data_IF_302377605815
#
_entry.id   IF_302377605815
#
_cell.length_a   1.000
_cell.length_b   1.000
_cell.length_c   1.000
_cell.angle_alpha   90.00
_cell.angle_beta   90.00
_cell.angle_gamma   90.00
#
_symmetry.space_group_name_H-M   'P 1'
#
loop_
_entity.id
_entity.type
_entity.pdbx_description
1 polymer ?
#
# COMPACT_ATOMS: atom_id res chain seq x y z
N UNK A 1 -11.06 -13.04 -42.88
CA UNK A 1 -9.48 -12.35 -42.41
C UNK A 1 -9.02 -12.19 -41.26
N UNK A 2 -8.46 -13.47 -40.89
CA UNK A 2 -8.47 -13.31 -39.12
C UNK A 2 -7.52 -12.10 -38.80
N UNK A 3 -8.15 -11.67 -38.47
CA UNK A 3 -7.55 -9.97 -37.58
C UNK A 3 -6.98 -10.29 -36.65
N UNK A 4 -5.50 -10.51 -36.68
CA UNK A 4 -4.60 -11.04 -35.58
C UNK A 4 -4.49 -10.25 -34.62
N UNK A 5 -4.97 -10.66 -33.40
CA UNK A 5 -4.97 -10.10 -32.08
C UNK A 5 -3.50 -9.85 -31.16
N UNK A 6 -3.16 -8.68 -30.70
CA UNK A 6 -2.01 -9.22 -29.70
C UNK A 6 -2.15 -8.81 -28.37
N UNK A 7 -1.66 -9.15 -27.19
CA UNK A 7 -1.98 -9.70 -26.00
C UNK A 7 -0.18 -9.26 -25.24
N UNK A 8 0.02 -8.32 -24.43
CA UNK A 8 0.88 -8.63 -23.53
C UNK A 8 0.64 -9.57 -22.56
N UNK A 9 1.12 -10.60 -22.10
CA UNK A 9 1.21 -10.58 -21.08
C UNK A 9 2.68 -10.81 -20.12
N UNK A 10 1.83 -10.75 -18.60
CA UNK A 10 3.15 -10.12 -17.83
C UNK A 10 3.05 -11.03 -16.68
N UNK A 11 4.56 -11.83 -16.40
CA UNK A 11 4.65 -12.53 -15.38
C UNK A 11 5.60 -12.22 -14.44
N UNK A 12 5.30 -12.27 -13.12
CA UNK A 12 6.26 -11.82 -12.02
C UNK A 12 6.30 -13.68 -11.36
N UNK A 13 7.17 -13.73 -10.72
CA UNK A 13 7.30 -14.94 -10.02
C UNK A 13 8.44 -14.83 -9.04
N UNK A 14 8.04 -15.41 -7.82
CA UNK A 14 8.48 -15.63 -6.20
C UNK A 14 9.12 -16.81 -6.04
N UNK A 15 10.76 -16.75 -6.33
CA UNK A 15 11.26 -18.79 -6.32
C UNK A 15 12.14 -18.25 -4.89
N UNK A 16 12.24 -19.51 -4.07
CA UNK A 16 13.28 -19.54 -3.49
C UNK A 16 13.90 -20.51 -3.73
N UNK A 17 14.93 -20.90 -3.48
CA UNK A 17 16.09 -21.79 -3.93
C UNK A 17 17.20 -21.97 -2.53
N UNK A 18 16.87 -23.64 -2.32
CA UNK A 18 17.64 -23.63 -1.12
C UNK A 18 19.02 -24.65 -1.41
N UNK A 19 19.56 -24.65 -3.18
CA UNK A 19 20.41 -25.12 -3.49
C UNK A 19 20.98 -24.34 -4.56
N UNK A 20 21.85 -23.12 -4.44
CA UNK A 20 22.25 -22.00 -5.26
C UNK A 20 22.58 -22.33 -6.46
N UNK A 21 23.95 -23.60 -6.03
CA UNK A 21 24.80 -23.84 -7.26
C UNK A 21 23.64 -24.81 -8.18
N UNK A 22 22.79 -25.48 -7.67
CA UNK A 22 21.79 -26.69 -9.02
C UNK A 22 21.38 -25.26 -9.92
N UNK A 23 20.51 -24.21 -9.70
CA UNK A 23 20.15 -23.14 -10.26
C UNK A 23 21.59 -22.59 -11.63
N UNK A 24 22.56 -22.60 -10.91
CA UNK A 24 23.61 -22.32 -11.63
C UNK A 24 23.93 -23.50 -12.71
N UNK A 25 24.29 -24.56 -12.10
CA UNK A 25 24.39 -25.65 -12.87
C UNK A 25 23.37 -26.14 -13.88
N UNK A 26 22.08 -25.94 -14.18
CA UNK A 26 20.75 -25.97 -14.32
C UNK A 26 21.14 -24.72 -15.71
N UNK A 27 21.39 -23.30 -15.42
CA UNK A 27 21.65 -22.13 -16.57
C UNK A 27 22.77 -22.22 -17.56
N UNK A 28 24.21 -23.54 -16.78
CA UNK A 28 25.20 -23.53 -17.62
C UNK A 28 25.09 -24.99 -18.55
N UNK A 29 24.14 -25.70 -18.22
CA UNK A 29 23.74 -26.99 -19.25
C UNK A 29 22.45 -25.95 -20.01
N UNK A 30 22.07 -25.52 -19.41
CA UNK A 30 21.06 -24.54 -20.95
C UNK A 30 21.42 -23.72 -22.16
N UNK A 31 22.41 -23.09 -21.62
CA UNK A 31 23.85 -22.19 -22.09
C UNK A 31 24.34 -22.97 -23.25
N UNK A 32 24.61 -24.06 -22.88
CA UNK A 32 24.85 -25.47 -23.66
C UNK A 32 24.15 -25.76 -25.02
N UNK A 33 22.95 -25.63 -24.44
CA UNK A 33 21.39 -26.31 -25.40
C UNK A 33 21.55 -25.01 -26.27
N UNK A 34 21.00 -23.58 -25.67
CA UNK A 34 21.18 -22.61 -26.73
C UNK A 34 22.41 -22.30 -27.41
N UNK A 35 23.77 -22.32 -27.41
CA UNK A 35 24.58 -22.36 -28.20
C UNK A 35 25.22 -22.35 -29.29
N UNK A 36 24.50 -23.12 -29.96
CA UNK A 36 24.26 -24.20 -31.17
C UNK A 36 25.53 -24.14 -31.81
N UNK A 37 26.52 -24.49 -30.81
CA UNK A 37 27.93 -24.87 -31.59
C UNK A 37 28.50 -23.63 -32.03
N UNK A 38 28.43 -22.49 -31.39
CA UNK A 38 28.70 -20.97 -31.35
C UNK A 38 29.86 -21.35 -30.11
N UNK A 39 31.08 -21.21 -30.13
CA UNK A 39 31.74 -21.28 -29.27
C UNK A 39 31.68 -19.70 -28.70
N UNK A 40 31.59 -18.63 -29.06
CA UNK A 40 32.05 -17.89 -28.39
C UNK A 40 30.78 -17.09 -27.70
N UNK A 41 29.85 -17.13 -27.86
CA UNK A 41 28.18 -17.38 -27.69
C UNK A 41 28.23 -18.70 -26.30
N UNK A 42 28.65 -19.20 -26.04
CA UNK A 42 28.79 -20.53 -24.97
C UNK A 42 29.58 -19.71 -24.40
N UNK A 43 30.68 -19.64 -24.27
CA UNK A 43 31.94 -18.80 -23.42
C UNK A 43 30.80 -17.66 -22.50
N UNK A 44 30.37 -16.63 -23.21
CA UNK A 44 30.02 -15.54 -22.93
C UNK A 44 28.41 -16.01 -21.50
N UNK A 45 27.79 -17.03 -22.56
CA UNK A 45 26.54 -17.67 -21.34
C UNK A 45 27.23 -18.46 -20.29
N UNK A 46 28.19 -18.91 -20.68
CA UNK A 46 28.71 -19.78 -19.18
C UNK A 46 29.49 -18.93 -18.74
N UNK A 47 29.88 -17.52 -19.02
CA UNK A 47 30.45 -16.51 -17.64
C UNK A 47 29.25 -15.87 -16.82
N UNK A 48 28.38 -15.53 -17.69
CA UNK A 48 26.79 -14.88 -16.83
C UNK A 48 26.67 -16.04 -15.98
N UNK A 49 25.95 -17.23 -16.63
CA UNK A 49 25.54 -18.15 -15.23
C UNK A 49 26.25 -18.76 -14.05
N UNK A 50 27.66 -17.98 -14.35
CA UNK A 50 28.97 -18.37 -13.16
C UNK A 50 28.82 -16.71 -12.13
N UNK A 51 28.08 -16.35 -12.68
CA UNK A 51 28.14 -15.19 -11.94
C UNK A 51 27.78 -14.60 -10.61
N UNK A 52 26.77 -15.20 -10.57
CA UNK A 52 25.59 -15.11 -9.33
C UNK A 52 24.10 -16.34 -9.59
N UNK A 53 23.98 -16.82 -8.49
CA UNK A 53 22.85 -17.61 -8.91
C UNK A 53 21.70 -17.19 -9.47
N UNK A 54 21.31 -15.33 -9.05
CA UNK A 54 20.39 -14.42 -9.80
C UNK A 54 20.92 -13.96 -10.93
N UNK A 55 21.75 -13.96 -11.45
CA UNK A 55 22.60 -13.66 -12.98
C UNK A 55 22.35 -15.50 -13.41
N UNK A 56 21.91 -16.44 -13.03
CA UNK A 56 21.69 -17.59 -13.53
C UNK A 56 20.26 -17.53 -13.77
N UNK A 57 19.34 -17.30 -12.67
CA UNK A 57 18.02 -17.13 -12.77
C UNK A 57 17.28 -16.24 -14.06
N UNK A 58 18.27 -14.62 -14.15
CA UNK A 58 17.99 -14.18 -15.32
C UNK A 58 18.39 -15.10 -16.41
N UNK A 59 18.84 -15.77 -17.04
CA UNK A 59 19.09 -16.28 -17.90
C UNK A 59 17.91 -17.31 -18.60
N UNK A 60 17.38 -17.87 -17.54
CA UNK A 60 15.91 -19.09 -17.60
C UNK A 60 15.19 -17.95 -17.69
N UNK A 61 14.87 -18.00 -19.63
CA UNK A 61 13.39 -16.93 -19.73
C UNK A 61 12.08 -17.76 -19.61
N UNK A 62 11.57 -18.98 -19.30
CA UNK A 62 10.59 -19.67 -19.10
C UNK A 62 10.48 -20.04 -18.02
N UNK A 63 9.15 -19.82 -17.00
CA UNK A 63 9.54 -20.08 -15.65
C UNK A 63 9.34 -21.56 -15.49
N UNK A 64 8.56 -22.59 -16.28
CA UNK A 64 9.08 -23.79 -16.64
C UNK A 64 10.15 -24.54 -16.50
N UNK A 65 11.26 -23.75 -17.23
CA UNK A 65 12.50 -24.49 -17.27
C UNK A 65 12.93 -24.07 -15.63
N UNK A 66 12.67 -22.99 -14.82
CA UNK A 66 12.84 -23.41 -13.58
C UNK A 66 11.94 -24.19 -12.51
N UNK A 67 10.90 -24.10 -12.81
CA UNK A 67 10.12 -25.02 -11.82
C UNK A 67 10.06 -26.27 -12.07
N UNK A 68 10.50 -27.19 -11.61
CA UNK A 68 10.35 -28.78 -11.70
C UNK A 68 11.88 -29.04 -12.43
N UNK A 69 12.53 -28.09 -13.46
CA UNK A 69 13.61 -28.49 -13.42
C UNK A 69 15.31 -28.41 -12.82
N UNK A 70 14.80 -27.70 -11.73
CA UNK A 70 15.67 -27.07 -10.86
C UNK A 70 15.27 -27.41 -9.56
N UNK A 71 16.19 -28.90 -9.29
CA UNK A 71 15.75 -29.50 -7.34
C UNK A 71 16.31 -28.11 -6.95
N UNK A 72 15.05 -28.28 -5.56
CA UNK A 72 15.47 -26.81 -4.58
C UNK A 72 14.51 -26.22 -4.89
N UNK A 73 14.31 -25.55 -6.30
CA UNK A 73 13.61 -24.39 -6.29
C UNK A 73 12.14 -24.70 -5.89
N UNK A 74 11.53 -23.28 -5.76
CA UNK A 74 10.35 -23.62 -5.05
C UNK A 74 9.28 -22.08 -5.56
N UNK A 75 8.53 -22.22 -6.63
CA UNK A 75 7.71 -21.17 -6.75
C UNK A 75 6.68 -20.95 -5.09
N UNK A 76 7.17 -19.73 -4.61
CA UNK A 76 6.28 -18.76 -3.89
C UNK A 76 5.18 -18.24 -4.18
N UNK A 77 5.05 -17.90 -5.16
CA UNK A 77 3.69 -17.10 -5.99
C UNK A 77 3.92 -16.98 -7.15
N UNK A 78 3.10 -16.77 -8.17
CA UNK A 78 3.23 -16.61 -9.29
C UNK A 78 2.10 -15.48 -9.37
N UNK A 79 2.06 -14.21 -9.91
CA UNK A 79 1.22 -13.09 -10.40
C UNK A 79 1.21 -13.11 -12.24
N UNK A 80 0.22 -13.20 -12.29
CA UNK A 80 -0.50 -12.98 -14.18
C UNK A 80 -1.55 -12.14 -14.70
N UNK A 81 -0.62 -10.87 -15.41
CA UNK A 81 -2.26 -10.10 -16.22
C UNK A 81 -1.72 -9.64 -17.88
N UNK A 82 -3.21 -9.46 -18.30
CA UNK A 82 -2.52 -9.47 -19.75
C UNK A 82 -3.29 -8.10 -20.33
N UNK A 83 -2.55 -7.16 -20.99
CA UNK A 83 -2.53 -6.04 -21.15
C UNK A 83 -4.24 -6.52 -22.33
N UNK A 84 -5.10 -5.83 -22.32
CA UNK A 84 -6.05 -5.98 -23.39
C UNK A 84 -7.33 -6.97 -22.83
N UNK A 85 -7.32 -7.88 -21.84
CA UNK A 85 -8.53 -7.78 -21.62
C UNK A 85 -9.62 -7.47 -20.69
N UNK A 86 -9.95 -6.27 -22.10
CA UNK A 86 -11.67 -5.49 -21.89
C UNK A 86 -12.55 -6.68 -22.15
N UNK A 87 -12.90 -7.77 -21.62
CA UNK A 87 -13.70 -8.26 -22.08
C UNK A 87 -15.30 -8.26 -21.53
N UNK A 88 -16.16 -7.38 -21.52
CA UNK A 88 -17.39 -7.22 -20.74
C UNK A 88 -18.31 -8.37 -20.65
N UNK A 89 -18.81 -8.58 -19.64
CA UNK A 89 -19.77 -9.71 -19.46
C UNK A 89 -20.75 -9.49 -19.94
N UNK A 90 -20.83 -10.32 -21.49
CA UNK A 90 -22.56 -10.08 -21.79
C UNK A 90 -23.57 -9.42 -21.67
N UNK A 91 -23.37 -8.46 -22.32
CA UNK A 91 -25.03 -7.69 -22.22
C UNK A 91 -26.13 -7.96 -22.76
N UNK A 92 -26.63 -9.15 -22.45
CA UNK A 92 -28.02 -9.11 -23.11
C UNK A 92 -28.82 -9.33 -22.14
N UNK A 93 -29.46 -8.27 -20.92
CA UNK A 93 -30.69 -8.15 -20.85
C UNK A 93 -31.20 -6.52 -20.94
N UNK A 94 -32.18 -6.01 -21.67
CA UNK A 94 -32.44 -4.47 -21.56
C UNK A 94 -32.76 -4.19 -20.69
N UNK A 95 -32.40 -2.99 -21.19
CA UNK A 95 -32.95 -1.51 -21.29
C UNK A 95 -34.41 -1.46 -20.20
N UNK A 96 -34.43 -0.19 -18.80
CA UNK A 96 -35.23 1.20 -18.91
C UNK A 96 -34.48 2.04 -17.88
N UNK A 97 -34.40 3.37 -18.26
CA UNK A 97 -34.88 4.55 -18.14
C UNK A 97 -35.03 4.79 -16.85
N UNK A 98 -33.90 5.19 -16.30
CA UNK A 98 -33.80 6.08 -15.55
C UNK A 98 -32.93 7.46 -15.46
N UNK A 99 -32.74 8.31 -16.08
CA UNK A 99 -32.32 9.78 -15.72
C UNK A 99 -32.59 10.32 -14.39
N UNK A 100 -31.98 10.50 -13.71
CA UNK A 100 -32.00 11.80 -12.90
C UNK A 100 -30.15 11.89 -12.06
N UNK A 101 -30.18 12.94 -12.20
CA UNK A 101 -29.49 13.85 -11.82
C UNK A 101 -29.04 13.88 -10.28
N UNK A 102 -27.39 13.48 -10.74
CA UNK A 102 -26.39 14.22 -9.38
C UNK A 102 -25.36 14.74 -10.06
N UNK A 103 -25.81 16.07 -10.60
CA UNK A 103 -24.02 16.67 -10.77
C UNK A 103 -23.73 17.11 -9.41
N UNK A 104 -22.69 16.55 -9.03
CA UNK A 104 -21.84 16.54 -8.05
C UNK A 104 -20.23 16.84 -8.85
N UNK A 105 -19.87 17.49 -8.99
CA UNK A 105 -18.20 18.33 -9.62
C UNK A 105 -17.76 18.00 -8.34
N UNK A 106 -17.19 16.34 -8.51
CA UNK A 106 -16.15 15.89 -7.76
C UNK A 106 -14.55 15.54 -8.19
N UNK A 107 -14.25 16.42 -9.78
CA UNK A 107 -13.74 15.82 -10.23
C UNK A 107 -12.52 16.77 -10.71
N UNK A 108 -12.31 18.10 -10.04
CA UNK A 108 -11.55 19.05 -10.14
C UNK A 108 -10.46 19.24 -9.33
N UNK A 109 -10.20 18.48 -7.73
CA UNK A 109 -9.50 18.47 -6.73
C UNK A 109 -8.13 17.31 -6.94
N UNK A 110 -8.92 16.34 -7.27
CA UNK A 110 -7.36 15.23 -7.48
C UNK A 110 -6.79 15.16 -8.66
N UNK A 111 -6.59 16.47 -9.69
CA UNK A 111 -5.87 16.67 -10.82
C UNK A 111 -5.17 17.26 -10.87
N UNK A 112 -5.14 18.73 -9.25
CA UNK A 112 -4.21 19.51 -9.36
C UNK A 112 -2.90 19.28 -8.25
N UNK A 113 -3.13 17.84 -7.56
CA UNK A 113 -2.16 17.68 -7.05
C UNK A 113 -0.87 16.74 -7.65
N UNK A 114 -1.38 16.29 -9.10
CA UNK A 114 -0.07 15.91 -10.13
C UNK A 114 -0.37 15.90 -11.20
N UNK A 115 0.44 17.46 -11.37
CA UNK A 115 0.09 18.27 -12.65
C UNK A 115 0.29 17.63 -14.17
N UNK A 116 -0.41 17.86 -15.15
CA UNK A 116 -0.32 17.68 -16.32
C UNK A 116 -0.05 16.59 -17.30
N UNK A 117 -0.41 15.68 -16.39
CA UNK A 117 0.46 14.17 -17.30
C UNK A 117 -1.46 13.45 -17.41
N UNK A 118 -1.23 12.82 -18.87
CA UNK A 118 -2.31 11.57 -19.13
C UNK A 118 -2.83 11.25 -18.27
N UNK A 119 -4.25 10.60 -17.79
CA UNK A 119 -4.87 10.22 -17.35
C UNK A 119 -4.30 8.69 -16.78
N UNK A 120 -3.44 8.32 -16.08
CA UNK A 120 -2.62 7.29 -15.59
C UNK A 120 -4.02 6.30 -15.19
N UNK A 121 -3.45 5.26 -15.78
CA UNK A 121 -4.60 4.17 -15.98
C UNK A 121 -4.93 3.22 -14.73
N UNK A 122 -6.09 2.81 -14.54
CA UNK A 122 -5.89 1.99 -12.93
C UNK A 122 -5.15 1.00 -12.93
N UNK A 123 -4.76 0.18 -13.53
CA UNK A 123 -3.80 -0.41 -13.59
C UNK A 123 -1.70 0.15 -13.28
N UNK A 124 -2.10 1.37 -14.10
CA UNK A 124 -0.57 1.86 -13.59
C UNK A 124 -0.67 2.62 -11.79
N UNK A 125 -2.18 2.42 -11.49
CA UNK A 125 -2.65 3.16 -10.10
C UNK A 125 -2.19 2.09 -9.18
N UNK A 126 -2.49 0.88 -9.65
CA UNK A 126 -2.31 -0.60 -8.75
C UNK A 126 -1.08 -0.88 -8.42
N UNK A 127 -0.19 -0.60 -9.65
CA UNK A 127 1.24 -0.58 -9.71
C UNK A 127 1.80 0.22 -8.70
N UNK A 128 1.89 1.36 -8.86
CA UNK A 128 2.22 2.41 -7.67
C UNK A 128 2.09 2.14 -6.36
N UNK A 129 0.98 1.94 -6.25
CA UNK A 129 0.22 1.26 -5.04
C UNK A 129 1.16 0.28 -5.01
N UNK A 130 1.36 -1.04 -5.12
CA UNK A 130 2.43 -2.24 -4.98
C UNK A 130 3.69 -1.71 -4.82
N UNK A 131 4.43 -1.18 -5.42
CA UNK A 131 5.87 -0.64 -5.53
C UNK A 131 5.49 0.13 -4.23
N UNK A 132 4.62 1.16 -3.82
CA UNK A 132 5.08 1.88 -2.93
C UNK A 132 4.92 1.21 -1.55
N UNK A 133 4.61 -0.26 -1.35
CA UNK A 133 4.74 -0.74 -0.17
C UNK A 133 6.19 -1.08 0.67
N UNK A 134 7.10 -1.12 -0.61
CA UNK A 134 8.78 -0.85 0.00
C UNK A 134 9.16 0.36 1.08
N UNK A 135 8.42 1.51 0.68
CA UNK A 135 8.71 2.84 1.31
C UNK A 135 8.65 2.50 2.86
N UNK A 136 7.43 1.37 3.75
CA UNK A 136 7.29 0.97 4.88
C UNK A 136 7.78 -0.21 5.17
N UNK A 137 9.19 -0.59 5.18
CA UNK A 137 9.57 -1.43 5.68
C UNK A 137 9.43 -1.84 7.01
N UNK A 138 8.95 -0.66 8.28
CA UNK A 138 8.57 -0.39 9.75
C UNK A 138 7.77 -1.24 10.03
N UNK A 139 6.49 -1.76 9.18
CA UNK A 139 5.68 -2.31 8.77
C UNK A 139 5.07 -3.73 8.00
N UNK A 140 5.62 -4.80 9.28
CA UNK A 140 5.47 -5.90 8.89
C UNK A 140 4.74 -6.75 8.06
N UNK A 141 4.35 -7.48 6.90
CA UNK A 141 3.31 -7.60 6.66
C UNK A 141 2.84 -8.95 7.30
N UNK A 142 3.45 -9.73 8.30
CA UNK A 142 2.38 -10.41 8.73
C UNK A 142 1.77 -9.61 9.84
N UNK A 143 1.49 -8.52 10.24
CA UNK A 143 0.50 -7.37 10.58
C UNK A 143 -0.34 -7.40 9.79
N UNK A 144 -0.38 -7.33 8.78
CA UNK A 144 -1.13 -6.87 7.43
C UNK A 144 -1.96 -8.45 6.92
N UNK A 145 -1.56 -9.35 7.34
CA UNK A 145 -2.69 -10.38 7.03
C UNK A 145 -1.52 -11.75 6.43
N UNK A 146 -0.51 -11.65 5.86
CA UNK A 146 0.29 -12.55 5.40
C UNK A 146 0.61 -13.97 6.10
N UNK A 147 0.51 -15.20 6.28
CA UNK A 147 0.55 -15.94 6.86
C UNK A 147 1.66 -16.97 6.36
N UNK A 148 2.55 -16.52 7.64
CA UNK A 148 4.41 -17.52 6.44
C UNK A 148 3.92 -18.98 6.71
N UNK A 149 3.48 -19.55 7.90
CA UNK A 149 2.56 -20.55 8.21
C UNK A 149 1.64 -21.33 7.18
N UNK A 150 1.15 -20.88 6.33
CA UNK A 150 0.09 -21.46 5.74
C UNK A 150 0.82 -22.32 4.64
N UNK A 151 0.36 -23.15 4.31
CA UNK A 151 0.80 -24.68 3.99
C UNK A 151 0.37 -24.94 2.20
N UNK A 152 -1.18 -24.05 1.78
CA UNK A 152 -1.56 -23.89 0.64
C UNK A 152 -0.57 -22.81 -0.17
N UNK A 153 0.41 -23.18 -0.76
CA UNK A 153 1.44 -22.03 -1.63
C UNK A 153 0.44 -20.85 -2.63
N UNK A 154 -0.84 -21.44 -2.42
CA UNK A 154 -1.69 -20.17 -4.15
C UNK A 154 -2.31 -19.25 -2.42
N UNK A 155 -2.89 -19.66 -1.28
CA UNK A 155 -3.49 -18.96 -0.64
C UNK A 155 -1.94 -17.94 0.55
N UNK A 156 -1.19 -18.76 0.43
CA UNK A 156 -0.12 -17.73 1.06
C UNK A 156 0.22 -16.99 0.04
N UNK A 157 0.80 -16.95 -1.49
CA UNK A 157 0.74 -16.20 -1.97
C UNK A 157 -0.31 -14.79 -2.18
N UNK A 158 -1.49 -15.52 -2.05
CA UNK A 158 -2.35 -14.35 -1.94
C UNK A 158 -2.34 -13.36 -1.11
N UNK A 159 -2.42 -14.18 0.09
CA UNK A 159 -1.71 -13.46 1.47
C UNK A 159 -0.96 -12.28 1.30
N UNK A 160 0.21 -12.88 0.77
CA UNK A 160 1.74 -11.81 0.61
C UNK A 160 1.11 -10.68 -0.43
N UNK A 161 0.00 -10.93 -1.26
CA UNK A 161 -0.08 -9.67 -2.60
C UNK A 161 -0.96 -9.05 -1.89
N UNK A 162 -1.86 -9.39 -1.12
CA UNK A 162 -2.66 -8.42 -0.81
C UNK A 162 -2.36 -7.94 0.89
N UNK A 163 -1.01 -8.38 1.77
CA UNK A 163 -0.31 -7.48 2.28
C UNK A 163 0.50 -6.31 2.32
N UNK A 164 0.62 -6.85 0.74
CA UNK A 164 1.76 -6.07 -0.14
C UNK A 164 0.96 -4.74 -0.56
N UNK A 165 -0.13 -4.98 -1.18
CA UNK A 165 -1.16 -3.55 -1.47
C UNK A 165 -2.00 -2.93 -0.44
N UNK A 166 -2.15 -3.51 1.10
CA UNK A 166 -2.74 -3.12 2.09
C UNK A 166 -1.36 -2.07 2.44
N UNK A 167 -0.31 -2.42 2.58
CA UNK A 167 0.69 -1.77 3.22
C UNK A 167 1.53 -0.86 2.15
N UNK A 168 1.30 -1.28 0.64
CA UNK A 168 0.92 0.28 -0.29
C UNK A 168 0.28 0.97 -0.07
N UNK A 169 -1.34 0.96 0.14
CA UNK A 169 -2.48 1.77 0.56
C UNK A 169 -1.97 2.14 0.83
N UNK A 170 -1.18 2.27 2.83
CA UNK A 170 -1.37 2.98 4.08
C UNK A 170 -0.22 3.73 3.53
N UNK A 171 0.72 3.75 2.63
CA UNK A 171 1.56 4.59 2.44
C UNK A 171 1.03 5.86 1.33
N UNK A 172 0.70 5.26 0.60
CA UNK A 172 -0.26 6.31 -0.15
C UNK A 172 -1.48 7.58 0.93
N UNK A 173 -1.75 6.71 1.56
CA UNK A 173 -2.99 7.47 2.48
C UNK A 173 -2.02 8.07 3.24
N UNK A 174 -0.92 7.49 3.96
CA UNK A 174 0.06 8.77 4.54
C UNK A 174 0.92 9.75 3.91
N UNK A 175 0.96 9.58 2.29
CA UNK A 175 1.07 10.87 1.77
C UNK A 175 0.18 11.60 1.64
N UNK A 176 -0.71 11.24 0.98
CA UNK A 176 -1.72 11.68 0.93
C UNK A 176 -2.52 13.13 2.57
N UNK A 177 -2.72 11.81 3.18
CA UNK A 177 -2.87 12.52 4.87
C UNK A 177 -1.59 13.90 5.39
N UNK A 178 -0.28 13.78 5.25
CA UNK A 178 0.47 14.99 5.21
C UNK A 178 0.61 16.07 4.59
N UNK A 179 0.24 15.96 3.36
CA UNK A 179 -0.39 17.09 2.09
C UNK A 179 -1.59 17.54 2.73
N UNK A 180 -2.71 16.96 3.01
CA UNK A 180 -3.62 17.08 3.14
C UNK A 180 -3.73 17.92 4.86
N UNK A 181 -2.59 17.47 5.78
CA UNK A 181 -2.21 18.47 7.47
C UNK A 181 -1.53 19.64 6.66
N UNK A 182 -0.76 19.99 5.52
CA UNK A 182 -0.02 21.27 5.32
C UNK A 182 -1.29 21.99 4.85
N UNK A 183 -1.96 21.48 4.30
CA UNK A 183 -3.27 22.33 3.90
C UNK A 183 -3.93 23.36 4.56
N UNK A 184 -4.38 21.98 5.78
CA UNK A 184 -5.31 22.47 6.94
C UNK A 184 -4.78 23.21 7.86
N UNK A 185 -3.16 23.48 8.12
CA UNK A 185 -1.87 24.32 8.74
C UNK A 185 -2.33 25.58 8.05
N UNK A 186 -2.09 25.58 6.68
CA UNK A 186 -2.06 26.80 5.99
C UNK A 186 -3.30 27.37 5.79
N UNK A 187 -4.08 26.67 5.68
CA UNK A 187 -5.39 27.46 5.91
C UNK A 187 -5.78 27.89 7.31
N UNK A 188 -5.45 27.12 8.04
CA UNK A 188 -5.96 27.63 9.71
C UNK A 188 -4.91 28.64 10.22
N UNK A 189 -3.54 28.77 9.54
CA UNK A 189 -3.03 30.37 9.82
C UNK A 189 -3.33 31.51 9.29
N UNK A 190 -3.38 31.13 7.82
CA UNK A 190 -4.38 32.35 7.06
C UNK A 190 -5.62 33.27 7.42
N UNK A 191 -6.77 31.85 8.54
CA UNK A 191 -7.85 32.45 8.98
C UNK A 191 -8.38 31.00 10.14
N UNK A 192 -7.52 31.74 11.29
CA UNK A 192 -7.72 30.75 12.47
C UNK A 192 -9.48 30.04 12.59
N UNK A 193 -10.52 30.60 12.23
CA UNK A 193 -11.79 30.35 12.22
C UNK A 193 -12.13 29.56 10.82
N UNK A 194 -11.45 28.89 10.00
CA UNK A 194 -11.50 28.45 9.00
C UNK A 194 -11.44 26.64 9.16
N UNK A 195 -12.06 26.21 10.09
CA UNK A 195 -11.94 24.77 10.52
C UNK A 195 -12.72 24.33 9.47
N UNK A 196 -14.02 25.03 9.15
CA UNK A 196 -14.92 24.20 8.04
C UNK A 196 -14.18 24.22 6.70
N UNK A 197 -13.12 24.37 6.50
CA UNK A 197 -12.23 24.62 5.45
C UNK A 197 -11.22 23.41 5.37
N UNK A 198 -11.21 22.87 7.01
CA UNK A 198 -9.80 22.09 7.02
C UNK A 198 -10.32 20.83 6.34
N UNK A 199 -9.46 19.94 6.01
CA UNK A 199 -10.23 18.72 5.31
C UNK A 199 -9.88 17.75 6.40
N UNK A 200 -8.65 17.53 6.92
CA UNK A 200 -8.07 15.88 8.12
C UNK A 200 -8.78 16.66 9.37
N UNK A 201 -8.19 17.67 9.65
CA UNK A 201 -9.17 17.96 11.10
C UNK A 201 -9.79 18.37 10.82
N UNK A 202 -10.43 18.95 10.26
CA UNK A 202 -12.47 18.21 10.03
C UNK A 202 -12.96 17.15 10.42
N UNK A 203 -12.46 15.98 9.90
CA UNK A 203 -12.87 14.19 10.46
C UNK A 203 -12.14 14.06 11.63
N UNK A 204 -11.39 14.81 12.71
CA UNK A 204 -11.46 14.23 13.90
C UNK A 204 -12.64 14.90 14.59
N UNK A 205 -12.50 14.29 16.11
CA UNK A 205 -13.82 13.97 17.17
C UNK A 205 -13.82 15.65 17.57
N UNK A 206 -15.07 15.39 17.01
CA UNK A 206 -16.34 16.98 16.87
C UNK A 206 -16.61 17.87 17.86
N UNK A 207 -16.60 16.90 18.85
CA UNK A 207 -16.36 17.55 19.81
C UNK A 207 -15.64 18.79 20.61
N UNK A 208 -14.30 18.00 20.27
CA UNK A 208 -13.14 19.10 20.39
C UNK A 208 -12.82 20.11 19.43
N UNK A 209 -13.50 20.56 18.46
CA UNK A 209 -13.35 21.20 17.38
C UNK A 209 -13.08 22.56 17.76
N UNK A 210 -13.41 23.31 18.90
CA UNK A 210 -12.86 23.98 19.29
C UNK A 210 -11.01 24.74 20.08
N UNK A 211 -10.58 23.42 20.03
CA UNK A 211 -9.50 22.99 20.28
C UNK A 211 -8.17 23.14 19.08
N UNK A 212 -9.02 22.87 18.01
CA UNK A 212 -8.48 22.45 16.38
C UNK A 212 -7.82 23.97 15.79
N UNK A 213 -7.41 24.76 16.24
CA UNK A 213 -6.39 25.85 16.08
C UNK A 213 -5.10 25.58 15.39
N UNK A 214 -4.46 26.88 15.09
CA UNK A 214 -3.23 26.56 14.00
C UNK A 214 -1.92 26.07 14.52
N UNK A 215 -2.36 26.21 16.27
CA UNK A 215 -0.69 25.46 16.84
C UNK A 215 -1.26 23.46 17.06
N UNK A 216 -2.57 23.45 17.27
CA UNK A 216 -3.22 21.79 16.93
C UNK A 216 -2.81 21.32 16.05
N UNK A 217 -2.98 22.17 14.89
CA UNK A 217 -2.67 21.37 13.03
C UNK A 217 -1.17 21.27 13.49
N UNK A 218 -0.53 22.23 13.75
CA UNK A 218 0.99 22.23 13.51
C UNK A 218 1.85 21.14 14.21
N UNK A 219 1.03 20.70 15.75
CA UNK A 219 1.86 19.82 16.69
C UNK A 219 0.95 18.46 15.86
N UNK A 220 -0.42 18.26 15.38
CA UNK A 220 -0.68 17.12 14.67
C UNK A 220 -0.30 16.90 13.85
N UNK A 221 0.21 17.61 12.83
CA UNK A 221 1.28 17.22 11.55
C UNK A 221 2.43 16.75 11.92
N UNK A 222 3.50 16.57 13.14
CA UNK A 222 4.39 16.47 13.85
C UNK A 222 4.23 15.31 14.05
N UNK A 223 3.34 14.80 15.20
CA UNK A 223 2.97 13.63 15.37
C UNK A 223 3.42 12.65 14.23
N UNK A 224 2.16 12.90 13.09
CA UNK A 224 1.33 12.59 12.21
C UNK A 224 3.50 12.20 10.95
N UNK A 225 3.99 12.96 11.16
CA UNK A 225 5.40 12.71 11.13
C UNK A 225 6.32 11.81 11.09
N UNK A 226 6.48 11.80 12.54
CA UNK A 226 6.62 11.02 13.78
C UNK A 226 6.52 9.44 13.28
N UNK A 227 5.15 9.21 12.73
CA UNK A 227 3.91 8.06 12.51
C UNK A 227 5.11 7.86 11.43
N UNK A 228 5.10 8.28 10.37
CA UNK A 228 5.32 8.08 9.15
C UNK A 228 6.94 7.30 9.31
N UNK A 229 7.70 8.24 9.99
CA UNK A 229 9.37 7.89 10.60
C UNK A 229 8.73 6.27 11.04
N UNK A 230 8.18 6.12 12.21
CA UNK A 230 8.16 5.07 12.70
C UNK A 230 7.58 3.71 11.44
N UNK A 231 6.34 3.89 10.78
CA UNK A 231 6.06 3.18 9.57
C UNK A 231 7.37 2.89 8.98
N UNK A 232 8.26 3.87 8.26
CA UNK A 232 9.60 3.58 7.54
C UNK A 232 10.76 2.55 8.25
N UNK A 233 10.39 2.56 9.35
CA UNK A 233 11.89 2.31 10.36
C UNK A 233 11.45 1.11 10.84
N UNK A 234 10.74 1.23 12.24
CA UNK A 234 10.37 -0.04 13.39
C UNK A 234 9.26 0.55 13.90
N UNK A 235 8.33 0.20 12.96
CA UNK A 235 6.64 0.55 13.23
C UNK A 235 6.17 -0.76 14.91
N UNK A 236 5.58 -0.03 16.11
CA UNK A 236 5.02 -1.93 17.11
C UNK A 236 3.97 -1.01 17.11
N UNK A 237 3.26 0.29 17.74
CA UNK A 237 2.03 0.72 17.66
C UNK A 237 2.47 2.19 17.64
N UNK A 238 1.03 3.22 17.90
CA UNK A 238 1.16 4.40 18.13
C UNK A 238 1.87 5.04 19.38
N UNK A 239 2.49 5.94 19.63
CA UNK A 239 3.15 6.39 21.09
C UNK A 239 2.11 7.36 21.97
N UNK A 240 1.29 7.88 21.21
CA UNK A 240 0.35 8.48 22.15
C UNK A 240 -0.70 8.80 20.97
N UNK A 241 -2.14 9.04 21.80
CA UNK A 241 -3.19 8.99 21.20
C UNK A 241 -3.71 10.00 19.75
N UNK A 242 -2.72 10.71 19.45
CA UNK A 242 -2.80 12.11 18.41
C UNK A 242 -2.44 11.05 17.19
N UNK A 243 -1.37 10.35 17.63
CA UNK A 243 -0.72 9.05 16.41
C UNK A 243 -1.53 8.25 16.12
N UNK A 244 -2.27 7.47 17.44
CA UNK A 244 -3.90 6.74 16.70
C UNK A 244 -4.99 7.35 15.86
N UNK A 245 -4.97 8.53 15.82
CA UNK A 245 -6.18 9.62 15.76
C UNK A 245 -5.51 9.65 13.70
N UNK A 246 -3.72 9.70 14.14
CA UNK A 246 -3.39 10.13 12.47
C UNK A 246 -3.56 8.46 11.86
N UNK A 247 -3.43 7.58 12.49
CA UNK A 247 -3.46 5.70 11.69
C UNK A 247 -4.80 6.07 11.53
N UNK A 248 -5.76 6.42 12.07
CA UNK A 248 -6.99 6.21 11.77
C UNK A 248 -7.27 6.75 10.52
N UNK A 249 -7.08 8.22 10.57
CA UNK A 249 -7.14 9.07 9.78
C UNK A 249 -6.48 8.45 8.34
N UNK A 250 -5.75 8.12 8.37
CA UNK A 250 -4.67 7.18 7.11
C UNK A 250 -5.37 5.63 6.42
N UNK A 251 -6.12 5.42 7.76
CA UNK A 251 -6.70 4.05 7.52
C UNK A 251 -8.40 4.66 6.89
N UNK A 252 -8.84 5.35 6.95
CA UNK A 252 -10.05 5.70 6.65
C UNK A 252 -9.63 6.43 5.06
N UNK A 253 -9.00 7.05 4.80
CA UNK A 253 -7.94 7.34 3.43
C UNK A 253 -8.11 5.77 2.83
N UNK A 254 -7.70 4.94 2.86
CA UNK A 254 -7.79 3.55 2.55
C UNK A 254 -8.60 3.19 2.22
N UNK A 255 -10.12 3.36 3.24
CA UNK A 255 -11.05 2.79 3.05
C UNK A 255 -11.83 3.55 1.59
N UNK A 256 -11.57 4.93 1.45
CA UNK A 256 -11.73 5.52 0.06
C UNK A 256 -11.25 4.98 -0.78
N UNK A 257 -9.73 4.62 -0.88
CA UNK A 257 -9.15 4.37 -1.64
C UNK A 257 -9.48 3.42 -2.53
N UNK A 258 -9.86 2.09 -1.80
CA UNK A 258 -10.22 0.74 -2.10
C UNK A 258 -11.58 0.91 -2.82
N UNK A 259 -12.26 1.86 -2.42
CA UNK A 259 -13.92 2.12 -2.90
C UNK A 259 -13.55 2.45 -4.46
N UNK A 260 -12.35 3.40 -4.42
CA UNK A 260 -11.93 4.03 -6.14
C UNK A 260 -11.50 2.81 -6.92
N UNK A 261 -10.56 2.16 -6.17
CA UNK A 261 -10.01 1.05 -6.79
C UNK A 261 -10.09 -0.12 -6.51
N UNK A 262 -11.88 -0.37 -6.87
CA UNK A 262 -12.70 -1.81 -6.88
C UNK A 262 -11.93 -3.30 -7.13
N UNK A 263 -10.23 -2.85 -7.93
CA UNK A 263 -9.21 -3.95 -8.14
C UNK A 263 -8.35 -3.80 -7.58
N UNK A 264 -7.93 -3.18 -6.13
CA UNK A 264 -7.10 -2.91 -5.29
C UNK A 264 -7.25 -4.12 -4.31
N UNK A 265 -7.05 -5.69 -4.47
CA UNK A 265 -6.97 -6.67 -3.61
C UNK A 265 -6.08 -6.43 -1.76
N UNK A 266 -7.16 -6.06 -1.50
CA UNK A 266 -6.99 -6.02 0.01
C UNK A 266 -7.24 -7.49 0.65
N UNK A 267 -6.78 -7.52 1.95
CA UNK A 267 -7.79 -8.97 2.61
C UNK A 267 -9.05 -8.31 3.03
N UNK A 268 -10.17 -9.73 3.03
CA UNK A 268 -11.41 -8.88 2.64
C UNK A 268 -11.98 -8.30 4.30
N UNK A 269 -11.34 -8.44 5.18
CA UNK A 269 -11.28 -7.71 6.68
C UNK A 269 -9.85 -6.92 7.29
N UNK A 270 -9.72 -6.52 5.95
CA UNK A 270 -8.01 -5.93 6.39
C UNK A 270 -8.36 -4.37 7.31
N UNK A 271 -9.77 -3.75 7.55
CA UNK A 271 -9.99 -2.97 8.43
C UNK A 271 -9.64 -3.30 10.15
N UNK A 272 -10.49 -4.74 9.97
CA UNK A 272 -10.97 -5.25 11.34
C UNK A 272 -9.53 -5.75 11.85
N UNK A 273 -8.30 -6.04 10.90
CA UNK A 273 -7.54 -6.74 11.00
C UNK A 273 -5.43 -5.81 11.69
N UNK A 274 -5.71 -4.48 10.45
CA UNK A 274 -5.15 -3.18 11.03
C UNK A 274 -5.72 -2.82 12.36
N UNK A 275 -6.85 -2.66 12.99
CA UNK A 275 -7.50 -2.06 14.46
C UNK A 275 -6.81 -3.13 15.15
N UNK A 276 -6.66 -4.38 14.85
CA UNK A 276 -6.53 -5.26 15.65
C UNK A 276 -4.98 -5.37 16.18
N UNK A 277 -4.13 -5.53 15.24
CA UNK A 277 -2.48 -5.47 15.11
C UNK A 277 -2.05 -4.10 14.93
N UNK A 278 -2.53 -2.99 14.52
CA UNK A 278 -1.53 -1.84 13.91
C UNK A 278 -1.74 -0.69 15.52
N UNK A 279 -2.67 -1.42 16.47
CA UNK A 279 -3.17 -0.28 17.65
C UNK A 279 -2.95 -1.43 18.95
N UNK A 280 -2.73 -0.53 19.82
CA UNK A 280 -2.74 -1.32 21.17
C UNK A 280 -4.05 -1.26 22.19
N UNK A 281 -4.61 -0.31 21.71
CA UNK A 281 -6.32 -0.62 22.17
C UNK A 281 -6.72 0.39 21.20
N UNK A 282 -7.91 1.04 21.25
CA UNK A 282 -8.87 1.54 20.51
C UNK A 282 -9.72 2.70 21.17
N UNK A 283 -8.37 3.32 22.07
CA UNK A 283 -9.46 4.56 23.06
C UNK A 283 -9.58 5.77 21.96
N UNK A 284 -8.99 5.74 20.86
CA UNK A 284 -9.42 6.74 19.87
C UNK A 284 -10.47 6.87 19.51
N UNK A 285 -11.44 5.78 19.20
CA UNK A 285 -12.68 5.14 19.41
C UNK A 285 -13.48 5.85 20.09
N UNK A 286 -13.17 5.56 21.32
CA UNK A 286 -14.50 6.11 22.51
C UNK A 286 -14.46 7.59 22.31
N UNK A 287 -13.37 8.56 21.92
CA UNK A 287 -13.40 9.86 21.65
C UNK A 287 -14.49 10.29 20.36
N UNK A 288 -14.80 9.56 19.53
CA UNK A 288 -15.93 9.88 18.72
C UNK A 288 -17.32 9.38 18.73
N UNK A 289 -17.35 7.83 19.93
CA UNK A 289 -18.47 7.55 20.70
C UNK A 289 -19.06 8.65 21.65
N UNK A 290 -17.44 9.62 22.43
CA UNK A 290 -18.20 10.79 23.21
C UNK A 290 -18.30 11.70 22.78
N UNK A 291 -18.08 11.90 21.55
CA UNK A 291 -18.38 13.37 20.67
C UNK A 291 -19.98 12.85 19.85
N UNK A 292 -20.47 11.63 19.52
CA UNK A 292 -21.93 11.45 19.35
C UNK A 292 -22.57 11.30 20.41
N UNK A 293 -22.42 11.07 21.73
CA UNK A 293 -23.34 11.25 22.85
C UNK A 293 -22.96 12.44 23.83
N UNK A 294 -22.24 13.63 22.85
CA UNK A 294 -21.81 14.87 23.71
C UNK A 294 -21.01 14.60 25.23
N UNK A 295 -20.35 13.87 25.52
CA UNK A 295 -19.75 13.81 26.36
C UNK A 295 -18.51 13.71 26.51
N UNK A 296 -17.47 14.65 27.03
CA UNK A 296 -15.62 14.59 26.77
C UNK A 296 -14.92 13.74 28.06
N UNK A 297 -14.47 13.17 27.19
CA UNK A 297 -13.50 12.03 28.09
C UNK A 297 -12.11 12.51 29.06
N UNK A 298 -11.30 13.17 27.73
CA UNK A 298 -10.37 13.17 27.78
C UNK A 298 -9.85 14.97 27.43
N UNK A 299 -8.94 15.38 27.94
CA UNK A 299 -8.29 16.89 27.80
C UNK A 299 -7.46 16.48 26.03
N UNK A 300 -7.58 17.37 25.20
CA UNK A 300 -6.78 17.65 23.90
C UNK A 300 -5.18 17.39 24.42
N UNK A 301 -5.07 18.48 25.20
CA UNK A 301 -3.81 18.44 25.79
C UNK A 301 -2.83 16.56 25.99
N UNK A 302 -3.69 15.85 26.29
CA UNK A 302 -3.54 14.52 26.81
C UNK A 302 -3.20 13.96 25.28
N UNK A 303 -3.47 14.53 24.42
CA UNK A 303 -3.84 13.53 23.25
C UNK A 303 -1.67 13.59 22.64
N UNK A 304 -1.17 14.59 22.90
CA UNK A 304 -0.11 14.89 22.81
C UNK A 304 1.13 14.34 23.96
N UNK A 305 0.95 13.60 24.92
CA UNK A 305 1.24 12.71 25.39
C UNK A 305 1.67 11.24 25.29
N UNK A 306 3.05 11.41 24.98
CA UNK A 306 3.64 10.16 25.26
C UNK A 306 2.89 8.77 25.96
N UNK A 307 2.18 7.59 25.48
CA UNK A 307 2.53 6.27 26.21
C UNK A 307 3.53 6.35 26.97
N UNK A 308 3.96 4.79 27.98
CA UNK A 308 4.78 4.67 29.20
C UNK A 308 5.83 3.87 27.97
N UNK A 309 7.11 4.59 28.15
CA UNK A 309 8.40 3.71 27.46
C UNK A 309 8.32 4.47 26.11
N UNK A 310 7.72 5.59 25.57
CA UNK A 310 7.28 6.03 24.09
C UNK A 310 7.97 7.11 24.18
N UNK A 311 8.58 8.14 22.76
CA UNK A 311 8.42 8.92 22.69
C UNK A 311 8.28 9.64 21.69
N UNK A 312 7.59 11.28 21.42
CA UNK A 312 7.59 12.11 20.33
C UNK A 312 8.23 13.33 20.18
N UNK A 313 8.16 13.68 18.71
CA UNK A 313 8.88 15.00 18.62
C UNK A 313 8.55 16.37 19.56
N UNK A 314 9.59 16.71 20.55
CA UNK A 314 9.49 17.55 21.20
C UNK A 314 8.51 18.53 21.12
N UNK A 315 8.80 18.85 19.59
CA UNK A 315 7.91 20.48 19.54
C UNK A 315 6.50 19.66 19.30
N UNK A 316 5.78 18.61 19.21
CA UNK A 316 4.49 17.76 19.59
C UNK A 316 4.38 18.05 20.54
N UNK A 317 5.03 17.44 21.49
CA UNK A 317 4.87 17.23 23.04
C UNK A 317 4.28 18.33 23.77
N UNK A 318 3.51 18.41 24.63
CA UNK A 318 3.12 19.49 25.10
C UNK A 318 3.46 19.45 26.78
N UNK A 319 4.01 20.66 26.70
CA UNK A 319 4.57 20.83 28.55
C UNK A 319 3.75 21.30 29.56
#
# INVERSE_FOLDING_TARGET
>A
MDIPRTAKLHLEIDLEFDHPDAVQAHARKWAREQSDGDSHALVELLAQAAESPESALMMLVEPDDVLGAVPGVTALGASMWIDGASGEPDAWLAQDDLEDDVDGEFDAEFGDVLGDEEPESEDDWLHTIFAAAEKLPGLDLERLGYSTVELNPDVRAQSLRQATNLRGAIHWAYEYLIDQLFDDVQALRTSPGALDEALQLGALPPLYQSHYGPLFAQRFLVVTLDLGTALATSFSSPSCLAQELSLKLALDSVDILAEMLPALDLPEHWRALANKTLFDDLDHELLYQAAQLGMATVDVSAWFTPFPERSINPYAANE
#
